data_IF_048926989304
#
_entry.id   IF_048926989304
#
_cell.length_a   1.000
_cell.length_b   1.000
_cell.length_c   1.000
_cell.angle_alpha   90.00
_cell.angle_beta   90.00
_cell.angle_gamma   90.00
#
_symmetry.space_group_name_H-M   'P 1'
#
loop_
_entity.id
_entity.type
_entity.pdbx_description
1 polymer ?
#
# COMPACT_ATOMS: atom_id res chain seq x y z
N UNK A 1 13.56 -8.63 -16.81
CA UNK A 1 13.25 -7.68 -17.22
C UNK A 1 14.29 -7.26 -18.70
N UNK A 2 13.87 -8.26 -19.10
CA UNK A 2 13.93 -7.84 -20.78
C UNK A 2 13.90 -6.30 -21.82
N UNK A 3 13.26 -5.73 -20.99
CA UNK A 3 12.57 -4.45 -21.58
C UNK A 3 12.00 -3.29 -20.43
N UNK A 4 12.16 -2.62 -20.68
CA UNK A 4 11.45 -1.35 -19.73
C UNK A 4 10.29 -0.34 -20.64
N UNK A 5 9.23 -0.26 -20.49
CA UNK A 5 8.22 0.48 -21.25
C UNK A 5 7.27 1.67 -20.19
N UNK A 6 8.11 2.99 -21.23
CA UNK A 6 7.08 3.95 -20.40
C UNK A 6 5.82 4.12 -20.40
N UNK A 7 4.86 4.29 -19.68
CA UNK A 7 3.68 4.47 -20.50
C UNK A 7 3.37 6.12 -19.57
N UNK A 8 2.34 7.21 -20.27
CA UNK A 8 2.03 8.19 -20.31
C UNK A 8 1.66 8.20 -18.95
N UNK A 9 1.15 9.53 -18.19
CA UNK A 9 0.77 9.78 -17.24
C UNK A 9 -1.34 9.26 -17.35
N UNK A 10 -1.62 8.46 -16.04
CA UNK A 10 -2.65 8.45 -16.40
C UNK A 10 -3.56 8.29 -15.04
N UNK A 11 -5.12 8.86 -15.25
CA UNK A 11 -5.52 9.31 -13.53
C UNK A 11 -5.27 7.62 -12.76
N UNK A 12 -5.53 7.97 -11.32
CA UNK A 12 -5.21 7.13 -10.43
C UNK A 12 -5.87 7.63 -9.41
N UNK A 13 -6.82 6.84 -8.55
CA UNK A 13 -7.36 7.30 -7.79
C UNK A 13 -6.83 7.62 -6.93
N UNK A 14 -7.35 8.69 -5.29
CA UNK A 14 -6.32 9.43 -4.62
C UNK A 14 -6.62 8.47 -3.71
N UNK A 15 -5.11 8.53 -2.75
CA UNK A 15 -5.25 7.85 -1.13
C UNK A 15 -4.53 8.66 -0.65
N UNK A 16 -4.26 8.30 0.76
CA UNK A 16 -3.63 9.49 2.00
C UNK A 16 -2.39 9.79 1.67
N UNK A 17 -1.54 8.81 1.29
CA UNK A 17 -0.67 9.29 1.15
C UNK A 17 -0.15 10.53 -0.44
N UNK A 18 -0.88 10.35 -1.16
CA UNK A 18 -0.59 11.26 -2.56
C UNK A 18 -1.69 12.73 -2.16
N UNK A 19 -2.43 12.79 -1.55
CA UNK A 19 -3.04 14.03 -0.47
C UNK A 19 -1.67 14.17 0.45
N UNK A 20 -1.00 14.12 0.91
CA UNK A 20 -0.33 14.77 2.22
C UNK A 20 0.59 15.07 0.93
N UNK A 21 1.46 14.16 0.57
CA UNK A 21 2.76 14.64 -0.68
C UNK A 21 1.94 15.45 -1.98
N UNK A 22 1.04 15.85 -2.11
CA UNK A 22 0.51 16.49 -3.22
C UNK A 22 1.34 17.49 -4.45
N UNK A 23 2.54 17.92 -3.05
CA UNK A 23 3.05 18.83 -4.00
C UNK A 23 4.68 18.21 -4.47
N UNK A 24 4.72 16.87 -4.53
CA UNK A 24 5.39 15.85 -4.92
C UNK A 24 4.91 14.64 -5.99
N UNK A 25 3.74 15.25 -6.14
CA UNK A 25 2.91 14.11 -6.74
C UNK A 25 3.35 13.76 -8.25
N UNK A 26 4.43 14.35 -9.10
CA UNK A 26 5.04 13.92 -10.41
C UNK A 26 6.24 13.00 -10.06
N UNK A 27 6.40 12.84 -8.61
CA UNK A 27 7.55 11.91 -8.10
C UNK A 27 7.63 10.83 -7.64
N UNK A 28 5.77 10.31 -7.54
CA UNK A 28 5.17 9.28 -7.28
C UNK A 28 5.01 8.52 -8.96
N UNK A 29 5.30 6.93 -8.89
CA UNK A 29 5.05 6.24 -10.11
C UNK A 29 4.82 4.59 -9.67
N UNK A 30 3.71 4.16 -10.70
CA UNK A 30 3.68 2.96 -10.31
C UNK A 30 4.57 1.82 -11.14
N UNK A 31 4.82 0.61 -10.87
CA UNK A 31 6.01 0.19 -11.93
C UNK A 31 5.07 -1.09 -11.91
N UNK A 32 4.82 -2.10 -12.68
CA UNK A 32 4.15 -2.98 -12.94
C UNK A 32 4.88 -3.83 -13.57
N UNK A 33 4.93 -5.53 -13.14
CA UNK A 33 5.98 -6.43 -13.73
C UNK A 33 4.88 -7.39 -14.10
N UNK A 34 5.31 -7.63 -15.65
CA UNK A 34 4.55 -8.18 -16.20
C UNK A 34 5.28 -9.29 -17.31
N UNK A 35 4.56 -10.23 -17.87
CA UNK A 35 4.71 -10.90 -19.02
C UNK A 35 4.87 -9.99 -20.63
N UNK A 36 5.10 -10.88 -21.54
CA UNK A 36 5.51 -10.09 -23.01
C UNK A 36 4.05 -9.27 -23.45
N UNK A 37 2.55 -10.73 -23.08
CA UNK A 37 1.09 -10.26 -22.99
C UNK A 37 0.92 -9.37 -22.00
N UNK A 38 1.70 -8.40 -21.22
CA UNK A 38 1.26 -7.58 -20.08
C UNK A 38 0.50 -8.51 -18.86
N UNK A 39 0.48 -9.42 -19.24
CA UNK A 39 -0.09 -10.05 -17.76
C UNK A 39 0.53 -10.78 -16.80
N UNK A 40 0.34 -10.34 -15.10
CA UNK A 40 0.58 -10.30 -14.08
C UNK A 40 0.99 -12.37 -13.79
N UNK A 41 2.77 -11.81 -13.78
CA UNK A 41 3.32 -12.92 -13.71
C UNK A 41 2.89 -14.05 -12.47
N UNK A 42 3.36 -15.56 -12.69
CA UNK A 42 3.11 -16.74 -11.82
C UNK A 42 4.28 -16.24 -11.04
N UNK A 43 4.16 -17.34 -10.20
CA UNK A 43 4.86 -17.95 -8.78
C UNK A 43 5.52 -19.13 -9.80
N UNK A 44 5.02 -19.62 -11.18
CA UNK A 44 6.21 -20.71 -11.71
C UNK A 44 7.06 -19.82 -12.57
N UNK A 45 6.92 -18.28 -13.00
CA UNK A 45 7.73 -17.84 -13.69
C UNK A 45 8.89 -16.98 -12.85
N UNK A 46 8.78 -16.92 -11.50
CA UNK A 46 9.38 -16.55 -10.61
C UNK A 46 10.35 -17.69 -10.20
N UNK A 47 9.73 -18.77 -9.68
CA UNK A 47 10.64 -19.81 -8.23
C UNK A 47 9.45 -21.15 -9.21
N UNK A 48 9.99 -21.62 -10.17
CA UNK A 48 9.52 -23.05 -10.71
C UNK A 48 9.80 -24.19 -9.83
N UNK A 49 8.85 -24.94 -9.64
CA UNK A 49 9.03 -26.35 -8.73
C UNK A 49 9.77 -27.66 -9.35
N UNK A 50 10.33 -26.92 -10.44
CA UNK A 50 11.34 -28.37 -10.98
C UNK A 50 12.66 -27.66 -11.15
N UNK A 51 12.78 -26.58 -10.55
CA UNK A 51 14.19 -26.00 -11.01
C UNK A 51 15.33 -26.36 -9.69
N UNK A 52 16.28 -26.98 -9.92
CA UNK A 52 17.55 -26.92 -8.68
C UNK A 52 17.64 -25.26 -8.40
N UNK A 53 17.93 -24.88 -9.51
CA UNK A 53 17.67 -23.04 -8.81
C UNK A 53 16.11 -22.37 -8.42
N UNK A 54 15.94 -22.72 -7.32
CA UNK A 54 14.90 -21.76 -7.01
C UNK A 54 14.15 -20.91 -7.88
N UNK A 55 14.97 -19.82 -7.91
CA UNK A 55 15.12 -18.58 -8.41
C UNK A 55 15.20 -18.32 -9.84
N UNK A 56 14.81 -17.95 -10.85
CA UNK A 56 14.77 -16.98 -12.12
C UNK A 56 15.97 -16.12 -12.11
N UNK A 57 16.17 -15.65 -13.38
CA UNK A 57 16.82 -14.46 -13.71
C UNK A 57 15.65 -12.99 -13.78
N UNK A 58 13.96 -13.47 -14.04
CA UNK A 58 13.23 -12.55 -13.39
C UNK A 58 12.87 -12.55 -12.38
N UNK A 59 13.18 -13.31 -11.37
CA UNK A 59 13.07 -13.07 -9.60
C UNK A 59 14.27 -12.01 -9.46
N UNK A 60 15.23 -12.53 -9.77
CA UNK A 60 16.53 -11.47 -9.46
C UNK A 60 17.00 -10.26 -10.03
N UNK A 61 16.07 -10.10 -10.84
CA UNK A 61 15.83 -8.71 -11.57
C UNK A 61 14.54 -7.66 -11.11
N UNK A 62 13.26 -8.84 -10.81
CA UNK A 62 12.13 -7.98 -10.06
C UNK A 62 13.11 -7.40 -8.34
N UNK A 63 13.64 -8.19 -7.96
CA UNK A 63 14.33 -7.68 -6.46
C UNK A 63 15.17 -7.24 -6.69
N UNK A 64 16.14 -6.75 -7.71
CA UNK A 64 17.02 -5.78 -8.28
C UNK A 64 16.62 -4.18 -9.08
N UNK A 65 15.13 -4.78 -9.19
CA UNK A 65 14.13 -2.98 -9.02
C UNK A 65 14.02 -2.31 -7.59
N UNK A 66 13.34 -4.00 -7.17
CA UNK A 66 13.02 -3.17 -5.24
C UNK A 66 14.27 -2.76 -4.83
N UNK A 67 15.19 -3.75 -4.29
CA UNK A 67 16.47 -3.02 -3.72
C UNK A 67 17.37 -2.35 -4.34
N UNK A 68 17.17 -1.78 -5.64
CA UNK A 68 18.43 -1.26 -5.72
C UNK A 68 17.66 0.10 -6.66
N UNK A 69 16.53 0.21 -6.62
CA UNK A 69 15.36 1.12 -7.29
C UNK A 69 15.70 1.17 -9.10
N UNK A 70 15.05 2.34 -9.57
CA UNK A 70 15.09 2.48 -11.21
C UNK A 70 15.57 3.87 -11.25
N UNK A 71 16.59 3.85 -12.17
CA UNK A 71 16.81 5.52 -12.64
C UNK A 71 16.26 5.35 -14.08
N UNK A 72 15.41 6.65 -13.82
CA UNK A 72 14.48 7.23 -14.92
C UNK A 72 15.19 8.70 -15.01
N UNK A 73 15.78 8.80 -16.34
CA UNK A 73 16.77 10.06 -16.84
C UNK A 73 17.21 10.76 -15.68
N UNK A 74 17.65 11.65 -14.74
CA UNK A 74 18.39 11.92 -13.82
C UNK A 74 17.38 11.82 -12.05
N UNK A 75 16.31 11.01 -12.07
CA UNK A 75 15.97 10.61 -11.13
C UNK A 75 16.27 9.50 -10.70
N UNK A 76 16.58 8.86 -9.93
CA UNK A 76 16.89 7.45 -8.79
C UNK A 76 15.43 7.26 -7.80
N UNK A 77 14.46 6.24 -8.67
CA UNK A 77 13.12 5.87 -7.89
C UNK A 77 13.22 5.02 -7.05
N UNK A 78 12.89 4.88 -6.07
CA UNK A 78 13.35 4.09 -4.56
C UNK A 78 11.98 3.68 -4.37
N UNK A 79 12.08 2.42 -3.93
CA UNK A 79 10.21 1.74 -3.41
C UNK A 79 10.29 2.13 -2.07
N UNK A 80 8.96 2.25 -2.24
CA UNK A 80 7.93 2.84 -1.70
C UNK A 80 7.38 1.59 -0.45
N UNK A 81 5.99 1.10 -1.11
CA UNK A 81 5.14 0.17 -1.09
C UNK A 81 4.33 0.20 -1.58
N UNK A 82 3.50 -0.99 -1.35
CA UNK A 82 2.26 -1.79 -2.05
C UNK A 82 0.91 -1.49 -0.99
N UNK A 83 -0.04 -1.46 -2.64
CA UNK A 83 -1.51 -2.01 -1.60
C UNK A 83 -1.88 -3.35 -2.22
N UNK A 84 -2.75 -3.58 -1.47
CA UNK A 84 -3.77 -4.83 -1.90
C UNK A 84 -3.90 -5.11 -3.00
N UNK A 85 -4.22 -3.98 -3.98
CA UNK A 85 -4.69 -4.30 -4.85
C UNK A 85 -3.60 -4.37 -5.87
N UNK A 86 -2.23 -3.87 -5.29
CA UNK A 86 -1.54 -3.35 -6.43
C UNK A 86 -0.51 -5.07 -6.20
N UNK A 87 -0.65 -5.88 -5.43
CA UNK A 87 0.19 -6.63 -5.43
C UNK A 87 -0.49 -8.07 -5.69
N UNK A 88 -2.15 -7.65 -6.17
CA UNK A 88 -2.66 -8.36 -7.47
C UNK A 88 -2.13 -8.45 -8.59
N UNK A 89 -1.99 -7.33 -8.81
CA UNK A 89 -1.26 -6.77 -10.26
C UNK A 89 -0.15 -6.52 -10.18
N UNK A 90 0.84 -7.06 -9.60
CA UNK A 90 2.25 -7.54 -9.37
C UNK A 90 2.72 -6.16 -9.80
N UNK A 91 2.32 -4.78 -9.18
CA UNK A 91 2.85 -3.83 -9.37
C UNK A 91 2.90 -2.79 -7.46
N UNK A 92 3.64 -2.08 -7.80
CA UNK A 92 4.27 -1.20 -6.60
C UNK A 92 4.00 -0.08 -6.52
N UNK A 93 3.91 0.99 -5.92
CA UNK A 93 4.42 2.21 -5.66
C UNK A 93 5.90 2.68 -5.37
N UNK A 94 6.59 3.53 -6.15
CA UNK A 94 8.06 3.67 -6.17
C UNK A 94 8.14 5.25 -5.69
N UNK A 95 9.13 5.70 -5.57
CA UNK A 95 9.22 7.11 -5.07
C UNK A 95 10.39 7.75 -5.74
N UNK A 96 10.53 8.58 -6.37
CA UNK A 96 11.85 9.26 -6.92
C UNK A 96 12.09 10.61 -5.67
N UNK A 97 12.91 10.60 -4.66
CA UNK A 97 13.58 11.64 -3.74
C UNK A 97 13.74 13.12 -4.58
N UNK A 98 12.98 13.97 -3.67
CA UNK A 98 13.19 15.28 -3.89
C UNK A 98 13.12 16.14 -2.72
N UNK A 99 13.51 17.60 -2.87
CA UNK A 99 13.47 18.59 -1.60
C UNK A 99 13.84 17.87 -0.48
N UNK A 100 14.55 16.98 -0.24
CA UNK A 100 15.03 16.23 1.32
C UNK A 100 13.95 14.98 1.63
N UNK A 101 13.20 14.88 1.08
CA UNK A 101 11.63 14.19 1.49
C UNK A 101 12.71 12.62 0.44
N UNK A 102 13.09 11.57 1.44
CA UNK A 102 13.21 9.98 0.68
C UNK A 102 11.95 9.37 1.30
N UNK A 103 11.57 8.53 0.29
CA UNK A 103 10.55 6.99 0.74
C UNK A 103 10.53 6.61 2.12
N UNK A 104 12.01 6.84 2.42
CA UNK A 104 11.95 6.25 4.07
C UNK A 104 11.03 7.31 4.98
N UNK A 105 11.46 8.47 5.07
CA UNK A 105 10.50 9.56 5.44
C UNK A 105 8.77 9.32 4.79
N UNK A 106 8.33 9.20 4.16
CA UNK A 106 6.99 8.49 3.72
C UNK A 106 6.66 7.55 4.43
N UNK A 107 7.70 6.43 4.39
CA UNK A 107 7.15 5.31 5.33
C UNK A 107 6.72 5.32 7.20
N UNK A 108 7.56 6.22 7.25
CA UNK A 108 7.93 6.77 8.94
C UNK A 108 6.85 7.52 8.72
N UNK A 109 6.23 8.37 8.09
CA UNK A 109 5.24 9.51 8.37
C UNK A 109 3.49 8.75 7.98
N UNK A 110 3.39 7.65 7.58
CA UNK A 110 2.23 6.67 7.49
C UNK A 110 2.08 5.77 8.67
N UNK A 111 2.86 5.89 9.64
CA UNK A 111 2.14 5.66 11.28
C UNK A 111 3.60 4.52 11.38
N UNK A 112 3.77 4.34 13.22
CA UNK A 112 4.56 3.53 13.69
C UNK A 112 4.26 2.10 13.42
N UNK A 113 5.38 1.23 13.08
CA UNK A 113 4.89 -0.29 13.03
C UNK A 113 6.28 -0.78 13.66
N UNK A 114 7.12 -0.57 14.38
CA UNK A 114 8.04 -1.18 15.13
C UNK A 114 7.66 -2.05 15.79
N UNK A 115 6.24 -2.52 16.32
CA UNK A 115 6.38 -3.60 16.88
C UNK A 115 6.08 -4.66 15.92
N UNK A 116 5.37 -4.27 14.73
CA UNK A 116 5.59 -5.25 14.14
C UNK A 116 6.23 -6.19 13.55
N UNK A 117 6.90 -7.53 13.96
CA UNK A 117 8.05 -8.35 13.83
C UNK A 117 7.59 -8.91 12.47
N UNK A 118 6.47 -9.30 12.52
CA UNK A 118 6.06 -10.32 10.87
C UNK A 118 6.23 -8.95 9.56
N UNK A 119 6.68 -9.71 8.69
CA UNK A 119 7.11 -8.92 7.47
C UNK A 119 5.77 -8.77 6.56
N UNK A 120 5.06 -9.66 6.09
CA UNK A 120 4.18 -9.64 5.96
C UNK A 120 3.01 -8.81 6.17
N UNK A 121 2.60 -9.45 7.69
CA UNK A 121 1.96 -8.28 8.16
C UNK A 121 2.88 -6.87 8.41
N UNK A 122 3.20 -6.52 8.26
CA UNK A 122 4.06 -5.21 8.63
C UNK A 122 4.11 -4.64 6.86
N UNK A 123 3.91 -5.04 6.18
CA UNK A 123 3.95 -4.86 4.39
C UNK A 123 2.12 -4.36 4.50
N UNK A 124 1.17 -5.81 4.79
CA UNK A 124 -0.69 -5.55 4.89
C UNK A 124 -0.52 -4.24 5.09
N UNK A 125 0.00 -3.56 6.49
CA UNK A 125 -0.35 -2.47 7.28
C UNK A 125 0.34 -1.03 6.43
N UNK A 126 1.47 -1.45 6.18
CA UNK A 126 1.95 0.19 5.19
C UNK A 126 1.52 0.00 4.10
N UNK A 127 0.90 -1.04 3.55
CA UNK A 127 0.02 -0.83 2.17
C UNK A 127 -1.58 -0.20 2.31
N UNK A 128 -2.24 -0.36 3.61
CA UNK A 128 -3.22 0.56 4.04
C UNK A 128 -3.54 1.91 3.59
N UNK A 129 -2.37 2.48 3.66
CA UNK A 129 -2.15 4.44 3.50
C UNK A 129 -2.24 4.02 1.90
N UNK A 130 -2.39 3.44 0.73
CA UNK A 130 -2.22 3.20 -0.84
C UNK A 130 -3.70 2.98 -0.86
N UNK A 131 -4.41 2.75 0.08
CA UNK A 131 -6.03 2.44 -0.37
C UNK A 131 -6.53 3.20 -1.09
N UNK A 132 -7.56 2.94 -2.35
CA UNK A 132 -8.02 4.19 -2.76
C UNK A 132 -9.27 4.82 -1.48
N UNK A 133 -9.35 5.60 -1.32
CA UNK A 133 -10.46 6.35 -0.38
C UNK A 133 -10.55 7.92 -0.93
N UNK A 134 -11.84 7.83 -0.36
CA UNK A 134 -12.52 9.57 -0.21
C UNK A 134 -11.75 10.29 0.45
N UNK A 135 -11.65 11.24 0.80
CA UNK A 135 -11.00 11.76 2.71
C UNK A 135 -12.55 12.63 2.89
N UNK A 136 -13.43 12.32 3.98
CA UNK A 136 -14.49 12.45 4.37
C UNK A 136 -14.10 13.46 5.40
N UNK A 137 -14.19 13.56 6.75
CA UNK A 137 -13.83 14.54 7.52
C UNK A 137 -12.93 14.21 9.03
N UNK A 138 -12.41 15.41 9.00
CA UNK A 138 -10.92 15.37 9.63
C UNK A 138 -12.16 14.99 11.71
N UNK A 139 -11.72 13.81 12.60
CA UNK A 139 -11.94 14.00 13.68
C UNK A 139 -10.89 14.46 14.68
N UNK A 140 -11.41 15.60 15.64
CA UNK A 140 -10.40 15.66 16.52
C UNK A 140 -10.14 14.38 17.15
N UNK A 141 -8.91 14.61 18.11
CA UNK A 141 -8.33 13.56 19.62
C UNK A 141 -9.76 13.15 20.29
N UNK A 142 -10.41 14.92 20.67
CA UNK A 142 -11.15 14.93 21.71
C UNK A 142 -12.86 14.13 21.50
N UNK A 143 -12.84 13.99 19.83
CA UNK A 143 -13.95 12.89 19.67
C UNK A 143 -13.94 11.46 19.68
N UNK A 144 -12.76 10.83 20.02
CA UNK A 144 -12.32 9.68 19.27
C UNK A 144 -12.26 8.68 20.83
N UNK A 145 -12.97 7.82 21.05
CA UNK A 145 -13.33 6.92 22.42
C UNK A 145 -12.62 6.13 21.77
N UNK A 146 -11.50 4.98 22.17
CA UNK A 146 -10.88 4.06 22.71
C UNK A 146 -11.72 3.01 23.51
N UNK A 147 -12.77 2.07 22.99
CA UNK A 147 -13.58 1.04 23.59
C UNK A 147 -12.90 -0.46 23.57
N UNK A 148 -12.80 -1.27 24.56
CA UNK A 148 -11.94 -1.93 24.48
C UNK A 148 -12.89 -3.14 23.10
N UNK A 149 -11.89 -4.64 23.30
CA UNK A 149 -12.58 -4.99 22.48
C UNK A 149 -13.78 -6.11 23.25
N UNK A 150 -15.17 -6.51 22.58
CA UNK A 150 -15.92 -7.49 23.22
C UNK A 150 -15.62 -8.49 22.91
N UNK A 151 -14.91 -9.58 24.41
CA UNK A 151 -14.28 -10.56 24.37
C UNK A 151 -15.35 -11.47 25.17
N UNK A 152 -15.07 -12.98 24.62
CA UNK A 152 -15.63 -13.93 25.64
C UNK A 152 -14.52 -14.79 25.91
N UNK A 153 -14.59 -15.70 27.20
CA UNK A 153 -14.08 -16.66 27.53
C UNK A 153 -14.79 -18.44 27.33
N UNK A 154 -14.92 -18.72 26.82
CA UNK A 154 -15.70 -20.20 26.54
C UNK A 154 -15.06 -21.19 26.08
N UNK A 155 -14.97 -22.59 26.49
CA UNK A 155 -14.07 -23.77 26.58
C UNK A 155 -12.74 -23.60 26.33
N UNK A 156 -12.26 -22.90 27.34
CA UNK A 156 -10.81 -22.64 27.69
C UNK A 156 -10.41 -21.41 26.39
N UNK A 157 -10.60 -21.14 25.56
CA UNK A 157 -10.97 -20.23 24.58
C UNK A 157 -11.04 -19.12 24.21
N UNK A 158 -10.29 -17.84 24.01
CA UNK A 158 -10.87 -16.38 23.82
C UNK A 158 -11.28 -16.18 22.19
N UNK A 159 -12.47 -15.85 22.49
CA UNK A 159 -13.26 -14.69 21.43
C UNK A 159 -13.04 -13.78 21.30
N UNK A 160 -12.60 -12.60 19.96
CA UNK A 160 -13.09 -11.44 19.97
C UNK A 160 -14.04 -11.42 18.63
N UNK A 161 -14.85 -10.70 19.44
CA UNK A 161 -16.53 -10.36 18.63
C UNK A 161 -16.72 -9.11 17.40
N UNK A 162 -15.45 -7.79 18.14
CA UNK A 162 -15.25 -6.91 17.74
C UNK A 162 -14.15 -6.39 16.91
N UNK A 163 -13.47 -7.84 16.46
CA UNK A 163 -12.26 -7.30 15.90
C UNK A 163 -12.41 -6.78 14.28
N UNK A 164 -11.68 -5.89 14.50
CA UNK A 164 -11.86 -4.84 12.94
C UNK A 164 -13.67 -4.20 12.92
N UNK A 165 -14.03 -3.88 14.00
CA UNK A 165 -15.04 -2.79 13.80
C UNK A 165 -14.99 -1.93 15.39
N UNK A 166 -16.15 -0.72 14.74
CA UNK A 166 -15.54 0.48 15.66
C UNK A 166 -17.73 0.80 15.41
N UNK A 167 -17.50 1.94 16.26
CA UNK A 167 -19.17 2.87 16.11
C UNK A 167 -18.59 3.89 15.62
N UNK A 168 -19.31 4.55 14.95
CA UNK A 168 -19.81 6.18 14.80
C UNK A 168 -20.80 6.54 15.31
N UNK A 169 -20.73 7.77 15.71
CA UNK A 169 -22.42 8.73 15.91
C UNK A 169 -22.88 8.87 14.75
N UNK A 170 -24.41 9.02 15.28
CA UNK A 170 -25.48 8.94 13.83
C UNK A 170 -25.49 10.29 13.16
N UNK A 171 -25.22 11.63 13.59
CA UNK A 171 -24.34 12.75 13.49
C UNK A 171 -23.51 12.48 11.97
N UNK A 172 -22.06 11.68 12.56
CA UNK A 172 -21.44 11.39 12.14
C UNK A 172 -20.94 10.93 10.80
N UNK A 173 -22.32 9.83 10.79
CA UNK A 173 -22.57 9.36 9.77
C UNK A 173 -23.01 9.76 8.69
N UNK A 174 -23.97 10.91 9.28
CA UNK A 174 -24.74 11.60 8.16
C UNK A 174 -23.77 13.08 7.57
N UNK A 175 -22.58 13.03 8.42
CA UNK A 175 -22.14 14.02 7.76
C UNK A 175 -21.06 13.28 6.59
N UNK A 176 -20.63 12.57 6.79
CA UNK A 176 -19.60 11.45 5.55
C UNK A 176 -21.17 11.03 4.50
N UNK A 177 -22.05 10.40 4.73
CA UNK A 177 -23.05 10.46 3.67
C UNK A 177 -23.04 11.53 2.90
N UNK A 178 -23.64 12.67 3.46
CA UNK A 178 -23.66 13.91 2.58
C UNK A 178 -22.42 14.20 1.50
N UNK A 179 -21.05 14.01 2.53
CA UNK A 179 -19.71 14.17 1.87
C UNK A 179 -19.50 12.92 0.40
N UNK A 180 -20.36 12.20 0.59
CA UNK A 180 -19.98 10.74 -0.15
C UNK A 180 -21.23 10.79 -1.18
N UNK A 181 -21.70 12.08 -1.22
CA UNK A 181 -22.92 11.85 -2.47
C UNK A 181 -23.81 10.86 -2.22
N UNK A 182 -24.30 10.01 -1.19
CA UNK A 182 -24.96 9.08 -0.54
C UNK A 182 -26.39 9.81 -0.38
N UNK A 183 -27.28 9.08 -0.69
CA UNK A 183 -28.91 9.99 0.38
C UNK A 183 -29.22 8.78 0.41
N UNK A 184 -29.51 9.08 1.94
CA UNK A 184 -29.81 8.30 3.46
C UNK A 184 -31.33 8.17 3.14
#
# INVERSE_FOLDING_TARGET
PTRVYFSGPKPHESNRVLREYAKHINNFIIVSFVDENLKTLSCNDLSPRSSVNRKTKVYDRIYSVLSDGVVIGKKKIEFLAYSASQLKSTSTWMFAPIDGVKAADIRSWMGDFGSIKNVAKYAARLGQSFGSSKETLTVEADDVELIPDVEIFSSGKRYVFSDGIGKISSDFAELVARKCDIEG
#
